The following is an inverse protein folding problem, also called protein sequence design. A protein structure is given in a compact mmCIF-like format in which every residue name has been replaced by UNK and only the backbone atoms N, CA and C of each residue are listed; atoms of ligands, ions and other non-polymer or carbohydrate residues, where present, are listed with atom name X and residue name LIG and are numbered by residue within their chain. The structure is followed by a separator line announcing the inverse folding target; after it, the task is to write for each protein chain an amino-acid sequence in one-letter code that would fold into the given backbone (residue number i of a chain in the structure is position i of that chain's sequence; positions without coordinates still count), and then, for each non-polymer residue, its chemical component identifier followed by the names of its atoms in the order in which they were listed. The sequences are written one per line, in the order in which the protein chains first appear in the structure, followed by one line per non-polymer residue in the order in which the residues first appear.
data_IF_358765625783
#
_entry.id   IF_358765625783
#
_cell.length_a   1.000
_cell.length_b   1.000
_cell.length_c   1.000
_cell.angle_alpha   90.00
_cell.angle_beta   90.00
_cell.angle_gamma   90.00
#
_symmetry.space_group_name_H-M   'P 1'
#
loop_
_entity.id
_entity.type
_entity.pdbx_description
1 polymer ?
#
# COMPACT_ATOMS: atom_id res chain seq x y z
N UNK A 1 41.82 22.73 15.74
CA UNK A 1 40.94 21.95 15.27
C UNK A 1 40.27 21.35 16.17
N UNK A 2 39.06 21.31 15.84
CA UNK A 2 38.30 20.83 17.43
C UNK A 2 38.09 19.01 17.49
N UNK A 3 37.85 18.69 18.38
CA UNK A 3 37.72 16.67 18.91
C UNK A 3 37.33 17.46 20.15
N UNK A 4 35.40 16.97 20.09
CA UNK A 4 35.10 17.33 21.50
C UNK A 4 34.67 15.56 22.06
N UNK A 5 35.34 15.97 23.77
CA UNK A 5 35.61 14.92 24.43
C UNK A 5 34.14 14.35 25.14
N UNK A 6 32.79 13.56 25.03
CA UNK A 6 32.19 13.11 26.10
C UNK A 6 31.82 12.08 25.87
N UNK A 7 31.50 10.91 26.08
CA UNK A 7 31.47 10.62 27.60
C UNK A 7 29.68 10.42 27.38
N UNK A 8 29.21 9.76 27.37
CA UNK A 8 27.97 8.70 28.40
C UNK A 8 27.13 7.87 28.16
N UNK A 9 27.23 6.66 28.93
CA UNK A 9 25.66 5.81 29.40
C UNK A 9 24.86 6.57 29.23
N UNK A 10 23.17 5.63 28.22
CA UNK A 10 22.07 5.39 28.84
C UNK A 10 21.34 4.13 28.16
N UNK A 11 21.37 3.77 29.10
CA UNK A 11 20.53 3.52 30.05
C UNK A 11 18.71 2.41 29.38
N UNK A 12 18.50 1.66 29.29
CA UNK A 12 16.46 1.08 29.49
C UNK A 12 15.81 1.96 29.52
N UNK A 13 14.84 1.90 29.17
CA UNK A 13 13.21 1.81 29.67
C UNK A 13 12.49 1.40 28.96
N UNK A 14 11.68 0.21 29.20
CA UNK A 14 10.70 -0.17 29.29
C UNK A 14 9.53 0.90 30.10
N UNK A 15 8.05 1.34 29.35
CA UNK A 15 6.78 1.62 30.30
C UNK A 15 5.66 2.41 28.83
N UNK A 16 4.95 1.09 29.53
CA UNK A 16 3.51 0.86 28.98
C UNK A 16 3.19 2.40 29.43
N UNK A 17 2.11 3.63 28.40
CA UNK A 17 1.00 4.52 28.87
C UNK A 17 -0.20 3.54 28.24
N UNK A 18 -1.12 3.61 29.85
CA UNK A 18 -2.48 4.15 30.13
C UNK A 18 -3.73 3.93 29.38
N UNK A 19 -4.65 2.86 29.63
CA UNK A 19 -5.86 3.10 30.25
C UNK A 19 -6.90 4.39 30.08
N UNK A 20 -8.22 3.98 29.54
CA UNK A 20 -9.41 4.34 30.36
C UNK A 20 -9.82 5.53 30.94
N UNK A 21 -10.95 6.00 30.76
CA UNK A 21 -12.18 5.23 30.58
C UNK A 21 -13.74 5.89 29.86
N UNK A 22 -14.37 5.55 29.63
CA UNK A 22 -16.25 6.25 29.53
C UNK A 22 -17.12 5.43 30.70
N UNK A 23 -17.89 7.07 31.17
CA UNK A 23 -19.14 6.18 32.22
C UNK A 23 -20.39 6.88 31.88
N UNK A 24 -21.43 6.32 32.12
CA UNK A 24 -22.52 6.68 32.90
C UNK A 24 -23.27 8.23 32.13
N UNK A 25 -24.86 7.66 31.76
CA UNK A 25 -26.27 8.38 32.07
C UNK A 25 -27.06 7.92 31.54
N UNK A 26 -28.18 6.41 31.94
CA UNK A 26 -29.49 6.84 32.87
C UNK A 26 -30.71 7.33 32.14
N UNK A 27 -31.31 6.90 32.40
CA UNK A 27 -33.00 6.48 31.92
C UNK A 27 -34.06 7.50 32.42
N UNK A 28 -34.66 7.85 31.50
CA UNK A 28 -36.80 8.36 31.79
C UNK A 28 -37.07 8.80 30.78
N UNK A 29 -38.17 8.36 30.12
CA UNK A 29 -39.71 8.33 30.65
C UNK A 29 -40.36 9.30 30.21
N UNK A 30 -41.32 9.06 29.12
CA UNK A 30 -43.02 9.44 28.44
C UNK A 30 -43.20 10.91 28.53
N UNK A 31 -44.38 11.18 28.18
CA UNK A 31 -45.21 11.23 26.91
C UNK A 31 -45.84 12.23 26.89
N UNK A 32 -45.94 12.90 25.03
CA UNK A 32 -47.54 13.52 24.69
C UNK A 32 -46.88 13.99 23.05
N UNK A 33 -48.58 13.49 22.49
CA UNK A 33 -49.04 13.80 21.21
C UNK A 33 -49.05 15.17 20.91
N UNK A 34 -49.99 15.57 19.58
CA UNK A 34 -50.20 15.25 18.40
C UNK A 34 -49.75 16.89 16.98
N UNK A 35 -49.05 16.90 16.28
CA UNK A 35 -49.97 17.63 15.06
C UNK A 35 -49.22 17.91 13.41
N UNK A 36 -49.49 17.32 12.75
CA UNK A 36 -49.91 17.45 11.46
C UNK A 36 -48.35 18.21 11.05
N UNK A 37 -47.41 18.13 10.31
CA UNK A 37 -46.98 18.68 8.89
C UNK A 37 -46.70 17.91 7.72
N UNK A 38 -46.91 18.21 6.54
CA UNK A 38 -46.94 17.54 5.14
C UNK A 38 -45.84 18.52 4.57
N UNK A 39 -44.70 17.47 3.83
CA UNK A 39 -44.11 17.86 2.44
C UNK A 39 -43.07 18.53 3.38
N UNK A 40 -41.89 17.60 2.60
CA UNK A 40 -40.89 17.83 1.33
C UNK A 40 -40.26 16.91 1.14
N UNK A 41 -40.78 16.33 -0.40
CA UNK A 41 -39.83 15.33 -1.17
C UNK A 41 -38.29 16.07 -1.40
N UNK A 42 -37.38 15.41 -0.96
CA UNK A 42 -36.29 15.56 -1.17
C UNK A 42 -36.31 14.67 -2.99
N UNK A 43 -35.54 16.02 -3.76
CA UNK A 43 -34.97 14.82 -5.23
C UNK A 43 -33.99 14.29 -4.72
N UNK A 44 -33.70 12.73 -5.34
CA UNK A 44 -32.67 11.92 -5.54
C UNK A 44 -32.32 12.27 -6.55
N UNK A 45 -31.13 12.30 -6.91
CA UNK A 45 -30.56 13.09 -8.09
C UNK A 45 -29.07 13.61 -7.72
N UNK A 46 -28.30 12.70 -7.15
CA UNK A 46 -26.78 12.22 -7.69
C UNK A 46 -27.04 11.62 -8.91
N UNK A 47 -27.21 11.33 -9.66
CA UNK A 47 -26.56 10.50 -10.69
C UNK A 47 -25.48 10.47 -11.18
N UNK A 48 -24.41 9.39 -10.01
CA UNK A 48 -22.81 9.06 -10.12
C UNK A 48 -23.14 8.88 -11.70
N UNK A 49 -22.46 9.49 -12.73
CA UNK A 49 -21.99 8.89 -14.15
C UNK A 49 -20.98 8.95 -14.09
N UNK A 50 -19.69 8.24 -13.24
CA UNK A 50 -18.39 8.51 -13.01
C UNK A 50 -18.04 7.23 -13.79
N UNK A 51 -18.99 6.83 -15.01
CA UNK A 51 -18.57 5.65 -15.80
C UNK A 51 -17.64 6.34 -17.20
N UNK A 52 -16.71 6.52 -16.54
CA UNK A 52 -15.45 7.19 -17.17
C UNK A 52 -15.10 5.62 -17.96
N UNK A 53 -15.65 5.13 -18.53
CA UNK A 53 -15.55 3.93 -19.54
C UNK A 53 -13.71 3.43 -20.05
N UNK A 54 -12.90 2.90 -19.36
CA UNK A 54 -11.77 2.59 -19.55
C UNK A 54 -11.98 1.92 -20.74
N UNK A 55 -12.28 1.91 -22.18
CA UNK A 55 -12.68 1.03 -22.89
C UNK A 55 -10.76 0.30 -23.48
N UNK A 56 -9.94 0.95 -23.17
CA UNK A 56 -8.67 1.08 -23.15
C UNK A 56 -8.24 0.27 -22.09
N UNK A 57 -8.18 0.05 -20.75
CA UNK A 57 -8.17 -0.49 -19.82
C UNK A 57 -8.00 -2.21 -19.88
N UNK A 58 -9.82 -2.28 -21.05
CA UNK A 58 -9.81 -3.79 -20.81
C UNK A 58 -8.94 -4.68 -21.73
N UNK A 59 -8.26 -4.21 -22.71
CA UNK A 59 -7.24 -4.73 -23.50
C UNK A 59 -5.88 -5.28 -22.63
N UNK A 60 -5.65 -4.40 -21.56
CA UNK A 60 -4.09 -5.13 -21.16
C UNK A 60 -4.10 -5.47 -19.46
N UNK A 61 -5.80 -4.89 -19.21
CA UNK A 61 -6.13 -4.57 -17.77
C UNK A 61 -5.39 -6.35 -16.89
N UNK A 62 -5.65 -6.97 -17.51
CA UNK A 62 -4.98 -8.52 -17.26
C UNK A 62 -3.44 -8.82 -16.84
N UNK A 63 -2.86 -7.73 -17.68
CA UNK A 63 -1.24 -7.49 -17.90
C UNK A 63 -0.66 -7.26 -16.53
N UNK A 64 -1.60 -5.57 -16.62
CA UNK A 64 -1.58 -5.12 -15.41
C UNK A 64 -1.70 -5.84 -13.88
N UNK A 65 -3.11 -7.23 -13.60
CA UNK A 65 -3.32 -7.58 -12.59
C UNK A 65 -2.10 -8.47 -12.81
N UNK A 66 -1.42 -9.09 -13.41
CA UNK A 66 -0.56 -10.21 -13.62
C UNK A 66 1.39 -9.11 -12.92
N UNK A 67 0.97 -7.99 -13.46
CA UNK A 67 2.37 -7.21 -13.27
C UNK A 67 2.23 -6.95 -11.35
N UNK A 68 0.91 -6.86 -10.88
CA UNK A 68 0.51 -6.20 -9.93
C UNK A 68 0.52 -7.71 -8.90
N UNK A 69 0.40 -8.80 -8.92
CA UNK A 69 0.54 -10.58 -8.98
C UNK A 69 1.73 -10.59 -8.21
N UNK A 70 2.56 -10.19 -9.42
CA UNK A 70 4.31 -10.62 -9.02
C UNK A 70 4.72 -9.55 -8.23
N UNK A 71 4.10 -8.26 -8.33
CA UNK A 71 4.83 -7.11 -7.16
C UNK A 71 4.32 -7.72 -6.08
N UNK A 72 3.75 -7.94 -5.73
CA UNK A 72 3.30 -8.75 -4.22
C UNK A 72 3.78 -9.39 -3.84
N UNK A 73 4.38 -10.54 -5.09
CA UNK A 73 4.88 -11.71 -5.02
C UNK A 73 6.34 -11.47 -4.43
N UNK A 74 6.89 -10.48 -4.88
CA UNK A 74 8.40 -10.21 -5.06
C UNK A 74 8.44 -9.50 -3.53
N UNK A 75 7.70 -8.66 -3.32
CA UNK A 75 7.51 -8.00 -1.91
C UNK A 75 7.97 -9.03 -0.34
N UNK A 76 6.79 -10.03 -0.59
CA UNK A 76 7.35 -10.92 0.04
C UNK A 76 7.64 -11.55 0.21
N UNK A 77 8.68 -11.86 -0.97
CA UNK A 77 9.90 -12.79 -1.11
C UNK A 77 11.25 -12.01 -0.50
N UNK A 78 11.06 -10.28 -1.00
CA UNK A 78 12.04 -10.02 0.16
C UNK A 78 11.91 -9.44 1.74
N UNK A 79 10.98 -9.03 1.68
CA UNK A 79 10.25 -9.11 3.55
C UNK A 79 10.74 -10.46 3.98
N UNK A 80 10.74 -11.81 3.45
CA UNK A 80 11.27 -13.08 3.91
C UNK A 80 12.55 -13.56 4.01
N UNK A 81 13.19 -12.90 3.12
CA UNK A 81 15.11 -12.74 2.77
C UNK A 81 15.37 -11.81 3.70
N UNK A 82 14.89 -10.54 4.40
CA UNK A 82 15.41 -9.48 5.21
C UNK A 82 14.68 -10.46 6.99
N UNK A 83 13.81 -11.02 7.11
CA UNK A 83 13.80 -11.62 7.96
C UNK A 83 14.91 -12.63 8.56
N UNK A 84 15.23 -13.82 7.22
CA UNK A 84 16.05 -14.26 7.57
C UNK A 84 17.95 -13.99 7.30
N UNK A 85 17.94 -12.56 7.33
CA UNK A 85 19.54 -12.22 7.05
C UNK A 85 20.35 -12.27 8.21
N UNK A 86 19.97 -13.05 9.47
CA UNK A 86 21.00 -13.32 10.08
C UNK A 86 21.12 -15.12 10.39
N UNK A 87 20.52 -15.81 9.46
CA UNK A 87 20.68 -16.66 9.34
C UNK A 87 21.41 -17.50 7.86
N UNK A 88 21.51 -18.87 7.98
CA UNK A 88 22.01 -19.45 6.77
C UNK A 88 21.43 -19.38 5.59
N UNK A 89 20.43 -19.15 5.61
CA UNK A 89 19.18 -19.52 5.05
C UNK A 89 19.32 -18.26 3.79
N UNK A 90 19.72 -17.23 4.28
CA UNK A 90 19.26 -15.64 3.82
C UNK A 90 20.07 -15.85 2.12
N UNK A 91 21.16 -16.48 1.45
CA UNK A 91 21.71 -16.22 0.39
C UNK A 91 20.33 -17.39 -0.53
N UNK A 92 20.44 -18.08 -0.26
CA UNK A 92 18.68 -19.16 -0.58
C UNK A 92 17.47 -18.26 -0.97
N UNK A 93 16.85 -17.55 0.04
CA UNK A 93 15.81 -16.64 0.38
C UNK A 93 16.40 -15.04 -0.50
N UNK A 94 17.40 -14.85 -0.65
CA UNK A 94 18.01 -13.65 -0.83
C UNK A 94 18.00 -13.73 -2.80
N UNK A 95 17.65 -14.62 -3.54
CA UNK A 95 18.05 -15.13 -4.32
C UNK A 95 16.99 -15.31 -5.06
N UNK A 96 15.73 -16.10 -4.08
CA UNK A 96 14.52 -16.13 -4.60
C UNK A 96 13.60 -14.69 -4.53
N UNK A 97 14.17 -13.62 -3.81
CA UNK A 97 13.63 -12.44 -3.99
C UNK A 97 14.43 -11.76 -4.93
N UNK A 98 15.54 -11.85 -5.27
CA UNK A 98 16.18 -11.37 -6.30
C UNK A 98 15.60 -11.66 -7.80
N UNK A 99 14.65 -12.77 -7.60
CA UNK A 99 14.30 -13.38 -9.07
C UNK A 99 13.02 -12.77 -8.95
N UNK A 100 12.16 -13.27 -8.04
CA UNK A 100 10.74 -12.59 -8.14
C UNK A 100 10.55 -11.11 -8.43
N UNK A 101 11.94 -10.22 -7.82
CA UNK A 101 11.45 -8.62 -8.44
C UNK A 101 11.97 -8.36 -10.04
N UNK A 102 13.14 -9.42 -9.94
CA UNK A 102 13.41 -8.97 -11.95
C UNK A 102 12.05 -9.34 -12.34
N UNK A 103 11.89 -11.11 -12.27
CA UNK A 103 9.83 -10.82 -12.81
C UNK A 103 9.21 -10.23 -13.09
N UNK A 104 9.04 -9.08 -11.76
CA UNK A 104 8.15 -8.13 -11.86
C UNK A 104 8.39 -6.74 -12.61
N UNK A 105 9.62 -6.63 -12.69
CA UNK A 105 10.35 -5.42 -13.29
C UNK A 105 9.67 -6.17 -14.95
N UNK A 106 10.75 -6.94 -15.12
CA UNK A 106 10.75 -7.76 -16.75
C UNK A 106 8.81 -7.54 -17.00
N UNK A 107 8.27 -8.24 -16.46
CA UNK A 107 6.39 -8.36 -16.99
C UNK A 107 5.68 -6.58 -17.02
N UNK A 108 6.78 -5.47 -16.12
CA UNK A 108 6.48 -4.49 -16.46
C UNK A 108 6.83 -4.04 -17.69
N UNK A 109 8.16 -3.77 -17.71
CA UNK A 109 8.91 -3.17 -19.26
C UNK A 109 8.34 -4.04 -20.38
N UNK A 110 7.86 -5.51 -20.52
CA UNK A 110 7.27 -6.21 -21.45
C UNK A 110 6.15 -5.74 -21.87
N UNK A 111 5.09 -5.15 -20.60
CA UNK A 111 3.82 -4.66 -20.76
C UNK A 111 4.06 -3.06 -21.43
N UNK A 112 4.63 -2.83 -21.14
CA UNK A 112 5.26 -1.62 -22.17
C UNK A 112 5.78 -1.23 -22.99
N UNK A 113 6.39 -2.41 -23.51
CA UNK A 113 7.00 -2.38 -25.02
C UNK A 113 5.64 -3.14 -25.54
N UNK A 114 4.50 -3.35 -25.36
CA UNK A 114 3.58 -3.95 -26.49
C UNK A 114 2.29 -2.85 -26.05
N UNK A 115 2.50 -1.83 -25.51
CA UNK A 115 1.16 -1.10 -25.69
C UNK A 115 1.52 0.03 -26.64
N UNK A 116 0.53 1.12 -26.99
CA UNK A 116 1.07 2.41 -27.74
C UNK A 116 1.37 3.42 -26.83
N UNK A 117 2.46 3.93 -27.11
CA UNK A 117 2.79 5.38 -26.48
C UNK A 117 1.85 5.88 -25.36
N UNK A 118 1.30 6.54 -25.97
CA UNK A 118 -0.25 7.09 -24.88
C UNK A 118 -0.56 6.05 -23.73
N UNK A 119 -1.03 4.61 -24.07
CA UNK A 119 -1.31 4.04 -22.88
C UNK A 119 -0.11 3.53 -21.96
N UNK A 120 1.16 3.42 -22.49
CA UNK A 120 2.52 3.04 -21.80
C UNK A 120 3.07 4.31 -20.77
N UNK A 121 2.82 5.23 -21.30
CA UNK A 121 3.11 7.10 -20.66
C UNK A 121 1.95 6.99 -19.78
N UNK A 122 1.05 6.61 -19.66
CA UNK A 122 -0.22 6.35 -18.75
C UNK A 122 0.74 5.96 -17.37
N UNK A 123 0.19 4.34 -17.74
CA UNK A 123 1.16 3.05 -16.80
C UNK A 123 2.35 3.45 -16.43
N UNK A 124 3.15 4.12 -17.02
CA UNK A 124 4.71 4.95 -16.65
C UNK A 124 4.39 5.57 -15.40
N UNK A 125 3.26 6.84 -15.60
CA UNK A 125 3.18 7.73 -14.83
C UNK A 125 1.83 6.76 -13.25
N UNK A 126 1.62 6.06 -13.37
CA UNK A 126 0.64 4.98 -12.43
C UNK A 126 1.64 4.36 -11.73
N UNK A 127 2.20 3.34 -12.56
CA UNK A 127 2.89 2.15 -11.63
C UNK A 127 4.78 2.10 -11.31
N UNK A 128 5.22 3.47 -12.54
CA UNK A 128 6.77 3.59 -12.68
C UNK A 128 6.58 3.50 -11.26
N UNK A 129 6.54 4.38 -10.05
CA UNK A 129 7.07 4.72 -8.44
C UNK A 129 7.32 3.27 -8.13
N UNK A 130 6.36 2.75 -8.31
CA UNK A 130 6.14 1.49 -7.12
C UNK A 130 7.41 0.31 -8.10
N UNK A 131 7.36 0.51 -9.06
CA UNK A 131 8.36 -0.13 -9.85
C UNK A 131 10.30 -0.12 -9.10
N UNK A 132 10.14 1.36 -9.03
CA UNK A 132 11.40 1.76 -8.51
C UNK A 132 11.36 1.74 -6.50
N UNK A 133 10.62 1.39 -5.99
CA UNK A 133 10.21 1.60 -4.53
C UNK A 133 10.76 0.06 -4.57
N UNK A 134 10.41 -0.91 -5.41
CA UNK A 134 10.60 -2.01 -5.61
C UNK A 134 12.59 -2.51 -5.83
N UNK A 135 12.61 -1.72 -6.66
CA UNK A 135 14.18 -1.88 -7.13
C UNK A 135 15.01 -1.36 -5.65
N UNK A 136 14.33 0.14 -4.94
CA UNK A 136 14.89 0.38 -3.81
C UNK A 136 14.76 -0.76 -2.59
N UNK A 137 14.04 -1.50 -2.51
CA UNK A 137 14.07 -2.56 -1.33
C UNK A 137 14.70 -3.60 -2.01
N UNK A 138 15.12 -4.46 -3.09
CA UNK A 138 15.90 -5.03 -3.50
C UNK A 138 17.30 -4.44 -2.90
N UNK A 139 17.79 -3.44 -3.24
CA UNK A 139 18.71 -3.00 -3.38
C UNK A 139 19.45 -3.33 -1.89
N UNK A 140 18.36 -3.01 -0.79
CA UNK A 140 18.36 -3.25 0.36
C UNK A 140 18.97 -4.26 0.98
N UNK A 141 18.31 -5.77 0.83
CA UNK A 141 18.66 -7.03 0.61
C UNK A 141 20.19 -6.89 0.15
N UNK A 142 20.98 -6.24 -1.11
CA UNK A 142 21.86 -6.43 -1.67
C UNK A 142 23.03 -5.75 -0.52
N UNK A 143 22.61 -4.83 0.33
CA UNK A 143 24.20 -4.21 1.28
C UNK A 143 23.86 -4.89 2.29
#
# INVERSE_FOLDING_TARGET
MHRNPRAVLRAAAAAAYFLRPAAAAARQTLPNAPTLQAGRAFPSAFSDSSRRAFSSAADYGKDVDEVNRKFAEAREEIEAAMDSKETVYFNEEATIARDAAKDALAAFDALLARLPPADADALRRSMGLKMEQLKAELKQLED
#
